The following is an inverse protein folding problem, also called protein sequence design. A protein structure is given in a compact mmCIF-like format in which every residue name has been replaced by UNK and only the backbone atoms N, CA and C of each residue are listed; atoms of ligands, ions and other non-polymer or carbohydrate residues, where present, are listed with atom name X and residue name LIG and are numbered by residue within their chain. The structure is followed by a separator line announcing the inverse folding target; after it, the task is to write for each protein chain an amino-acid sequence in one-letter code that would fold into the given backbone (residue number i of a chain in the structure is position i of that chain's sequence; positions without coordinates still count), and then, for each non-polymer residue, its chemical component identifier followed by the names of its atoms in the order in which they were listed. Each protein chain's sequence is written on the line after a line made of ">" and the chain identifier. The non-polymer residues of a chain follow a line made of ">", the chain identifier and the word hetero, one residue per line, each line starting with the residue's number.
data_IF_866828639704
#
_entry.id   IF_866828639704
#
_cell.length_a   1.000
_cell.length_b   1.000
_cell.length_c   1.000
_cell.angle_alpha   90.00
_cell.angle_beta   90.00
_cell.angle_gamma   90.00
#
_symmetry.space_group_name_H-M   'P 1'
#
loop_
_entity.id
_entity.type
_entity.pdbx_description
1 polymer ?
#
# COMPACT_ATOMS: atom_id res chain seq x y z
N UNK A 1 36.60 -7.18 31.97
CA UNK A 1 35.16 -8.21 32.60
C UNK A 1 33.72 -7.79 32.64
N UNK A 2 33.97 -6.15 32.44
CA UNK A 2 32.69 -4.96 32.34
C UNK A 2 31.53 -5.35 31.24
N UNK A 3 32.03 -5.45 29.66
CA UNK A 3 31.92 -4.81 28.69
C UNK A 3 30.89 -6.47 28.14
N UNK A 4 31.62 -7.75 28.48
CA UNK A 4 31.22 -8.57 28.24
C UNK A 4 29.48 -9.37 28.69
N UNK A 5 29.33 -8.52 30.06
CA UNK A 5 28.31 -8.98 30.93
C UNK A 5 27.51 -8.10 30.19
N UNK A 6 27.50 -7.05 29.60
CA UNK A 6 26.78 -5.80 29.17
C UNK A 6 25.96 -6.60 27.89
N UNK A 7 26.93 -6.71 26.94
CA UNK A 7 26.30 -7.68 25.62
C UNK A 7 25.84 -8.65 26.13
N UNK A 8 25.82 -9.96 26.83
CA UNK A 8 25.22 -11.19 27.11
C UNK A 8 23.74 -10.84 27.93
N UNK A 9 23.72 -10.02 28.72
CA UNK A 9 22.77 -9.40 29.32
C UNK A 9 21.27 -8.50 28.46
N UNK A 10 22.42 -7.97 27.26
CA UNK A 10 21.77 -7.22 26.00
C UNK A 10 21.06 -8.61 25.63
N UNK A 11 21.65 -9.47 24.75
CA UNK A 11 21.31 -10.43 23.94
C UNK A 11 20.17 -11.50 24.72
N UNK A 12 20.23 -11.80 26.12
CA UNK A 12 19.02 -12.54 27.02
C UNK A 12 17.86 -11.82 26.63
N UNK A 13 18.08 -10.30 27.07
CA UNK A 13 17.10 -9.46 27.15
C UNK A 13 16.16 -9.41 25.64
N UNK A 14 16.84 -8.98 24.62
CA UNK A 14 16.00 -9.32 23.17
C UNK A 14 15.69 -10.50 22.77
N UNK A 15 16.37 -12.03 23.27
CA UNK A 15 15.82 -12.87 22.47
C UNK A 15 14.48 -13.20 23.88
N UNK A 16 14.49 -13.05 24.98
CA UNK A 16 13.18 -13.28 25.84
C UNK A 16 11.77 -11.93 25.24
N UNK A 17 12.56 -11.02 25.26
CA UNK A 17 11.28 -10.29 24.52
C UNK A 17 11.21 -10.55 22.82
N UNK A 18 11.72 -11.32 22.44
CA UNK A 18 11.40 -11.87 21.05
C UNK A 18 10.83 -13.14 21.01
N UNK A 19 10.91 -13.78 22.07
CA UNK A 19 10.08 -15.02 22.36
C UNK A 19 8.68 -15.00 23.20
N UNK A 20 8.45 -14.17 24.09
CA UNK A 20 7.34 -13.04 24.63
C UNK A 20 6.44 -13.05 23.51
N UNK A 21 7.22 -11.76 22.15
CA UNK A 21 6.36 -11.39 21.21
C UNK A 21 6.14 -12.30 20.61
N UNK A 22 6.81 -13.53 20.06
CA UNK A 22 6.28 -14.48 19.41
C UNK A 22 5.23 -15.35 19.92
N UNK A 23 5.04 -15.48 21.33
CA UNK A 23 3.97 -16.19 21.83
C UNK A 23 2.38 -15.11 21.96
N UNK A 24 2.79 -13.65 21.93
CA UNK A 24 2.01 -12.90 21.42
C UNK A 24 0.80 -12.85 20.15
N UNK A 25 1.74 -13.04 19.56
CA UNK A 25 1.56 -13.10 17.97
C UNK A 25 0.62 -14.57 17.63
N UNK A 26 0.86 -15.58 17.92
CA UNK A 26 0.65 -17.24 18.31
C UNK A 26 -0.47 -17.03 18.81
N UNK A 27 -0.72 -16.14 19.68
CA UNK A 27 -1.84 -16.02 20.41
C UNK A 27 -3.32 -15.36 19.93
N UNK A 28 -2.80 -13.98 18.94
CA UNK A 28 -3.68 -13.42 18.08
C UNK A 28 -3.80 -14.42 16.80
N UNK A 29 -3.17 -14.73 16.18
CA UNK A 29 -3.02 -15.81 15.51
C UNK A 29 -4.65 -17.15 15.56
N UNK A 30 -4.62 -17.27 16.57
CA UNK A 30 -5.94 -18.01 16.80
C UNK A 30 -6.97 -17.22 16.30
N UNK A 31 -7.24 -15.63 16.00
CA UNK A 31 -8.33 -15.11 15.39
C UNK A 31 -7.99 -14.76 14.11
N UNK A 32 -8.64 -13.83 13.37
CA UNK A 32 -8.60 -13.30 11.94
C UNK A 32 -7.25 -12.48 12.07
N UNK A 33 -6.46 -12.81 11.49
CA UNK A 33 -5.85 -11.17 11.29
C UNK A 33 -5.57 -10.70 9.97
N UNK A 34 -5.80 -9.69 10.07
CA UNK A 34 -5.51 -8.50 8.83
C UNK A 34 -4.46 -8.77 7.73
N UNK A 35 -5.21 -9.07 6.55
CA UNK A 35 -4.48 -9.29 5.41
C UNK A 35 -3.83 -8.15 4.89
N UNK A 36 -4.36 -6.63 5.16
CA UNK A 36 -3.59 -5.31 4.78
C UNK A 36 -4.06 -4.59 5.84
N UNK A 37 -2.60 -3.99 6.29
CA UNK A 37 -3.11 -2.56 7.31
C UNK A 37 -2.25 -1.47 6.30
N UNK A 38 -2.78 -0.41 6.57
CA UNK A 38 -2.52 0.93 6.29
C UNK A 38 -2.27 1.86 7.43
N UNK A 39 -1.24 2.89 7.09
CA UNK A 39 -0.55 3.56 7.95
C UNK A 39 -0.62 5.15 7.54
N UNK A 40 -1.22 6.09 8.21
CA UNK A 40 -1.00 7.68 8.07
C UNK A 40 0.22 7.65 9.02
N UNK A 41 0.98 7.87 8.70
CA UNK A 41 2.33 8.45 9.48
C UNK A 41 2.31 9.31 10.56
N UNK A 42 1.78 10.02 10.89
CA UNK A 42 1.06 11.56 11.52
C UNK A 42 2.23 12.04 13.01
N UNK A 43 2.62 13.17 13.14
CA UNK A 43 3.26 13.42 14.62
C UNK A 43 4.37 13.42 14.40
N UNK A 44 5.17 13.10 13.42
CA UNK A 44 6.96 13.38 13.16
C UNK A 44 7.69 14.63 13.63
N UNK A 45 6.91 15.68 13.46
CA UNK A 45 7.26 16.93 13.46
C UNK A 45 6.98 17.91 14.73
N UNK A 46 6.06 17.45 15.43
CA UNK A 46 5.19 17.00 16.66
C UNK A 46 6.13 16.95 17.79
N UNK A 47 6.51 15.57 17.54
CA UNK A 47 7.71 14.65 18.10
C UNK A 47 9.12 15.05 18.34
N UNK A 48 9.20 15.64 17.44
CA UNK A 48 10.97 16.70 17.66
C UNK A 48 10.58 18.33 18.28
N UNK A 49 9.48 18.81 17.98
CA UNK A 49 9.45 20.29 18.96
C UNK A 49 9.31 19.67 20.30
N UNK A 50 8.11 19.09 20.32
CA UNK A 50 8.10 18.15 22.42
C UNK A 50 9.07 17.73 22.55
N UNK A 51 10.35 17.56 22.16
CA UNK A 51 11.91 17.04 22.29
C UNK A 51 12.93 18.03 22.37
N UNK A 52 12.38 19.20 21.68
CA UNK A 52 13.37 20.43 21.42
C UNK A 52 14.38 19.63 20.56
N UNK A 53 14.24 19.00 19.70
CA UNK A 53 15.11 18.45 18.28
C UNK A 53 15.02 19.16 17.24
N UNK A 54 15.78 19.07 16.46
CA UNK A 54 16.25 20.06 15.23
C UNK A 54 15.52 19.23 14.11
N UNK A 55 14.58 20.15 13.25
CA UNK A 55 13.57 20.09 12.20
C UNK A 55 14.33 18.75 11.54
N UNK A 56 13.36 17.85 11.36
CA UNK A 56 14.06 16.39 10.11
C UNK A 56 14.64 15.46 11.24
N UNK A 57 14.49 15.59 12.51
CA UNK A 57 15.02 13.90 13.69
C UNK A 57 13.60 13.51 14.04
N UNK A 58 12.89 14.36 13.72
CA UNK A 58 11.24 13.48 13.97
C UNK A 58 10.94 12.83 12.97
N UNK A 59 11.34 13.00 11.23
CA UNK A 59 11.10 12.10 10.48
C UNK A 59 12.17 10.96 10.39
N UNK A 60 13.34 10.81 10.79
CA UNK A 60 14.30 9.88 11.18
C UNK A 60 13.90 9.29 11.98
N UNK A 61 13.26 9.79 13.03
CA UNK A 61 12.52 8.78 14.25
C UNK A 61 11.30 8.46 13.86
N UNK A 62 10.65 8.55 12.76
CA UNK A 62 9.87 7.72 12.11
C UNK A 62 10.01 6.82 11.06
N UNK A 63 10.99 7.10 10.70
CA UNK A 63 11.66 6.06 9.73
C UNK A 63 11.87 4.85 10.89
N UNK A 64 12.66 4.79 11.95
CA UNK A 64 12.51 3.37 12.68
C UNK A 64 11.75 2.96 13.02
N UNK A 65 11.02 4.08 13.47
CA UNK A 65 9.34 3.77 14.01
C UNK A 65 8.81 2.35 12.51
N UNK A 66 8.94 3.03 11.14
CA UNK A 66 8.06 2.03 10.17
C UNK A 66 8.71 0.95 10.11
N UNK A 67 10.38 0.61 10.25
CA UNK A 67 11.02 -0.35 10.08
C UNK A 67 10.55 -1.20 11.32
N UNK A 68 10.43 -1.00 12.72
CA UNK A 68 9.61 -1.24 13.64
C UNK A 68 8.46 -2.52 13.53
N UNK A 69 7.68 -1.36 12.83
CA UNK A 69 6.31 -1.82 13.13
C UNK A 69 6.12 -2.73 11.49
N UNK A 70 6.58 -2.44 10.91
CA UNK A 70 6.86 -3.64 9.33
C UNK A 70 7.02 -4.96 9.52
N UNK A 71 8.42 -4.70 10.48
CA UNK A 71 9.16 -6.46 10.99
C UNK A 71 7.90 -6.84 12.04
N UNK A 72 7.15 -6.14 12.78
CA UNK A 72 6.01 -6.70 13.73
C UNK A 72 4.52 -7.25 12.56
N UNK A 73 4.21 -6.56 11.44
CA UNK A 73 3.08 -6.63 10.68
C UNK A 73 3.67 -8.16 10.33
N UNK A 74 4.93 -8.10 9.77
CA UNK A 74 5.56 -9.72 9.00
C UNK A 74 5.25 -10.61 9.80
N UNK A 75 5.79 -10.22 10.93
CA UNK A 75 6.25 -11.46 11.77
C UNK A 75 5.03 -12.14 12.47
N UNK A 76 3.79 -10.93 12.74
CA UNK A 76 2.30 -11.31 12.73
C UNK A 76 1.59 -12.22 11.29
N UNK A 77 2.06 -11.81 10.16
CA UNK A 77 1.67 -12.68 9.02
C UNK A 77 0.80 -12.22 8.14
N UNK A 78 0.64 -10.34 8.37
CA UNK A 78 0.07 -9.57 7.65
C UNK A 78 0.79 -9.84 6.36
N UNK A 79 0.28 -9.78 5.38
CA UNK A 79 0.75 -9.70 3.79
C UNK A 79 1.23 -8.83 3.33
N UNK A 80 0.07 -7.37 3.31
CA UNK A 80 0.47 -6.10 2.71
C UNK A 80 0.34 -4.81 4.07
N UNK A 81 1.58 -4.26 3.65
CA UNK A 81 1.90 -3.27 4.22
C UNK A 81 1.26 -1.38 3.31
N UNK A 82 0.46 -0.96 3.70
CA UNK A 82 0.73 0.75 3.22
C UNK A 82 0.85 1.79 3.90
N UNK A 83 1.78 2.67 3.53
CA UNK A 83 2.41 3.43 4.08
C UNK A 83 2.13 5.27 3.53
N UNK A 84 1.27 6.08 4.21
CA UNK A 84 1.57 7.38 3.43
C UNK A 84 2.80 8.41 4.08
N UNK A 85 3.82 8.06 2.60
CA UNK A 85 4.72 8.92 3.20
C UNK A 85 4.79 10.17 2.84
N UNK A 86 4.42 10.93 1.69
CA UNK A 86 4.31 11.99 1.20
C UNK A 86 2.76 12.44 0.32
N UNK A 87 2.30 13.37 0.78
CA UNK A 87 1.05 14.03 0.01
C UNK A 87 1.44 15.05 -1.02
N UNK A 88 0.52 14.90 -1.91
CA UNK A 88 0.29 16.01 -3.06
C UNK A 88 0.42 17.68 -1.91
N UNK A 89 -0.50 17.69 -1.10
CA UNK A 89 -0.17 18.53 -0.69
C UNK A 89 0.69 19.15 -0.30
N UNK A 90 1.44 18.40 0.55
CA UNK A 90 3.00 18.54 1.16
C UNK A 90 3.85 19.25 0.16
N UNK A 91 3.57 19.48 -1.37
CA UNK A 91 4.31 20.50 -1.87
C UNK A 91 4.08 21.95 -1.44
N UNK A 92 3.21 21.93 -1.00
CA UNK A 92 2.48 23.65 -0.34
C UNK A 92 2.96 23.83 0.90
N UNK A 93 4.34 23.21 1.45
CA UNK A 93 4.94 23.41 2.34
C UNK A 93 6.29 23.99 1.95
N UNK A 94 7.00 24.87 2.63
CA UNK A 94 7.83 25.34 2.87
C UNK A 94 9.35 24.82 1.57
N UNK A 95 9.60 25.40 0.79
CA UNK A 95 10.83 24.63 -0.29
C UNK A 95 11.93 23.40 0.65
N UNK A 96 12.38 24.43 1.85
CA UNK A 96 13.08 23.72 2.27
C UNK A 96 13.05 22.73 2.72
N UNK A 97 11.70 22.62 3.79
CA UNK A 97 10.92 21.29 4.37
C UNK A 97 10.93 20.31 3.03
N UNK A 98 10.26 20.70 2.01
CA UNK A 98 9.92 19.52 1.18
C UNK A 98 11.32 19.29 0.06
N UNK A 99 12.53 19.63 0.59
CA UNK A 99 13.79 19.37 -0.18
C UNK A 99 14.75 18.02 0.54
N UNK A 100 13.99 18.88 2.09
CA UNK A 100 14.36 17.33 3.02
C UNK A 100 14.06 16.63 3.44
N UNK A 101 12.28 16.34 3.23
CA UNK A 101 12.03 15.44 2.82
C UNK A 101 12.34 14.25 1.85
N UNK A 102 12.81 15.36 0.32
CA UNK A 102 12.67 14.41 -0.86
C UNK A 102 14.38 13.79 -0.62
N UNK A 103 15.81 14.55 0.08
CA UNK A 103 16.69 13.93 0.15
C UNK A 103 16.43 12.73 1.79
N UNK A 104 15.77 12.99 2.69
CA UNK A 104 15.78 11.83 3.39
C UNK A 104 15.10 10.73 2.69
N UNK A 105 13.83 10.67 2.16
CA UNK A 105 13.16 9.69 1.45
C UNK A 105 14.00 8.79 0.61
N UNK A 106 14.95 9.87 -0.77
CA UNK A 106 16.11 8.97 -1.46
C UNK A 106 17.49 8.31 -0.12
N UNK A 107 17.67 8.85 0.39
CA UNK A 107 18.59 8.17 1.29
C UNK A 107 17.96 7.09 1.81
N UNK A 108 16.64 7.15 2.33
CA UNK A 108 16.17 5.75 3.17
C UNK A 108 15.75 4.40 1.65
N UNK A 109 14.94 5.28 0.67
CA UNK A 109 14.48 4.01 -0.51
C UNK A 109 16.33 3.26 -0.91
N UNK A 110 17.27 4.44 -0.87
CA UNK A 110 18.66 3.40 -1.50
C UNK A 110 19.00 2.28 -0.17
N UNK A 111 18.89 2.59 1.07
CA UNK A 111 18.73 2.10 1.59
C UNK A 111 18.20 0.51 2.21
N UNK A 112 17.11 0.60 1.63
CA UNK A 112 16.37 -0.58 1.80
C UNK A 112 16.79 -1.45 0.83
N UNK A 113 17.46 -0.87 -0.18
CA UNK A 113 18.46 -2.53 -1.14
C UNK A 113 19.55 -3.09 -0.73
N UNK A 114 20.15 -2.77 0.31
CA UNK A 114 20.83 -3.72 1.07
C UNK A 114 20.64 -4.31 1.64
N UNK A 115 21.74 -5.82 1.45
CA UNK A 115 21.44 -7.02 2.13
C UNK A 115 20.99 -7.15 3.52
N UNK A 116 21.30 -6.20 4.70
CA UNK A 116 20.90 -6.77 6.18
C UNK A 116 19.39 -6.06 6.17
N UNK A 117 18.70 -5.78 5.23
CA UNK A 117 17.52 -5.19 4.79
C UNK A 117 16.33 -6.08 5.58
N UNK A 118 14.97 -5.34 5.88
CA UNK A 118 14.21 -5.89 6.23
C UNK A 118 13.47 -6.35 4.86
N UNK A 119 13.81 -5.89 3.86
CA UNK A 119 12.93 -6.43 2.22
C UNK A 119 13.55 -7.76 1.99
N UNK A 120 15.16 -7.99 2.48
CA UNK A 120 15.35 -9.70 2.15
C UNK A 120 15.47 -10.36 2.97
N UNK A 121 15.03 -10.14 4.18
CA UNK A 121 14.84 -11.01 5.52
C UNK A 121 13.48 -11.75 5.18
N UNK A 122 12.07 -10.76 4.52
CA UNK A 122 11.20 -11.38 5.29
C UNK A 122 10.32 -11.38 3.10
N UNK A 123 11.10 -11.27 2.07
CA UNK A 123 11.36 -11.03 1.03
C UNK A 123 9.93 -10.36 0.69
N UNK A 124 10.36 -9.02 0.96
CA UNK A 124 9.24 -7.64 0.66
C UNK A 124 9.02 -7.65 -0.75
N UNK A 125 8.15 -7.34 -1.53
CA UNK A 125 8.42 -6.62 -2.83
C UNK A 125 7.96 -4.83 -2.31
N UNK A 126 8.21 -3.95 -2.85
CA UNK A 126 8.28 -2.99 -2.64
C UNK A 126 7.72 -2.00 -3.73
N UNK A 127 6.48 -0.89 -3.51
CA UNK A 127 6.00 -0.59 -4.70
C UNK A 127 5.35 0.87 -4.12
N UNK A 128 5.85 1.45 -5.22
CA UNK A 128 5.35 3.17 -4.90
C UNK A 128 4.41 3.30 -5.62
N UNK A 129 3.69 4.14 -5.20
CA UNK A 129 2.08 4.68 -5.78
C UNK A 129 1.93 6.30 -5.25
N UNK A 130 1.17 6.40 -6.20
CA UNK A 130 0.89 8.07 -6.57
C UNK A 130 1.55 8.63 -7.83
N UNK A 131 1.43 9.78 -7.90
CA UNK A 131 1.98 10.58 -9.32
C UNK A 131 3.59 10.69 -9.15
N UNK A 132 4.08 9.76 -9.19
CA UNK A 132 5.82 9.57 -9.20
C UNK A 132 6.27 10.83 -10.26
N UNK A 133 5.78 11.28 -11.45
CA UNK A 133 6.05 12.24 -12.07
C UNK A 133 6.45 14.08 -11.93
N UNK A 134 5.60 13.91 -10.44
CA UNK A 134 5.68 14.81 -9.28
C UNK A 134 7.04 14.75 -8.44
N UNK A 135 7.87 14.21 -8.28
CA UNK A 135 9.08 13.84 -7.59
C UNK A 135 10.23 14.07 -8.29
N UNK A 136 10.96 14.56 -7.21
CA UNK A 136 12.57 14.98 -8.02
C UNK A 136 13.22 14.15 -8.73
N UNK A 137 13.72 14.22 -9.43
CA UNK A 137 14.08 12.48 -10.70
C UNK A 137 15.00 11.65 -9.54
N UNK A 138 15.93 12.25 -8.56
CA UNK A 138 16.78 11.19 -7.59
C UNK A 138 15.97 10.33 -6.86
N UNK A 139 14.66 10.85 -6.46
CA UNK A 139 13.85 10.12 -5.72
C UNK A 139 13.17 8.71 -6.77
N UNK A 140 12.46 9.47 -7.69
CA UNK A 140 11.90 8.74 -9.01
C UNK A 140 12.78 7.65 -9.28
N UNK A 141 13.83 7.99 -9.70
CA UNK A 141 15.30 7.06 -10.19
C UNK A 141 15.45 6.11 -8.52
N UNK A 142 15.63 6.26 -7.53
CA UNK A 142 15.68 5.86 -6.79
C UNK A 142 14.47 4.69 -6.10
N UNK A 143 13.09 5.21 -6.46
CA UNK A 143 11.92 4.52 -6.52
C UNK A 143 12.09 3.30 -7.57
N UNK A 144 11.93 3.62 -9.13
CA UNK A 144 11.89 2.75 -9.93
C UNK A 144 13.03 1.60 -9.87
N UNK A 145 14.30 1.74 -9.52
CA UNK A 145 15.57 1.29 -9.00
C UNK A 145 14.90 0.27 -7.56
N UNK A 146 14.43 0.59 -6.59
CA UNK A 146 14.08 0.00 -5.52
C UNK A 146 12.20 -1.65 -6.06
N UNK A 147 11.70 -1.00 -6.69
CA UNK A 147 10.78 -1.54 -7.62
C UNK A 147 11.14 -2.85 -7.93
N UNK A 148 12.03 -2.58 -9.02
CA UNK A 148 12.89 -3.38 -10.40
C UNK A 148 13.30 -4.74 -9.30
N UNK A 149 14.53 -4.16 -8.24
CA UNK A 149 14.94 -4.88 -7.45
C UNK A 149 14.40 -5.81 -6.55
N UNK A 150 13.25 -5.30 -6.53
CA UNK A 150 12.03 -6.49 -5.39
C UNK A 150 10.69 -7.19 -6.32
N UNK A 151 11.41 -6.82 -7.43
CA UNK A 151 9.81 -7.41 -8.09
C UNK A 151 9.22 -8.57 -8.08
N UNK A 152 10.13 -9.87 -7.84
CA UNK A 152 10.32 -11.15 -7.74
C UNK A 152 10.38 -11.24 -6.49
N UNK A 153 10.12 -10.75 -5.60
CA UNK A 153 9.45 -10.92 -4.11
C UNK A 153 8.00 -10.95 -4.08
N UNK A 154 7.46 -12.61 -3.36
CA UNK A 154 6.37 -12.67 -3.26
C UNK A 154 6.00 -13.13 -2.26
N UNK A 155 6.52 -12.95 -1.35
CA UNK A 155 6.17 -13.21 0.67
C UNK A 155 5.16 -12.10 1.25
N UNK A 156 5.60 -10.76 1.32
CA UNK A 156 4.91 -9.73 1.44
C UNK A 156 5.10 -8.60 0.24
N UNK A 157 3.81 -7.64 0.53
CA UNK A 157 4.28 -6.55 0.04
C UNK A 157 3.95 -5.13 0.74
N UNK A 158 5.40 -4.25 0.12
CA UNK A 158 5.08 -2.67 0.96
C UNK A 158 4.53 -1.88 -0.24
N UNK A 159 3.57 -1.24 0.20
CA UNK A 159 3.30 -0.09 -0.74
C UNK A 159 3.44 1.30 -0.50
N UNK A 160 4.11 2.11 -1.12
CA UNK A 160 4.46 3.65 -0.02
C UNK A 160 4.43 4.86 -0.55
N UNK A 161 2.88 5.06 -0.58
CA UNK A 161 2.37 6.23 -1.06
C UNK A 161 2.72 7.64 -1.11
N UNK A 162 3.58 7.88 -2.43
CA UNK A 162 3.89 9.07 -2.54
C UNK A 162 3.84 9.58 -3.27
N UNK A 163 3.38 11.38 -3.50
CA UNK A 163 3.03 12.62 -4.15
C UNK A 163 1.83 11.74 -4.37
N UNK A 164 0.97 11.32 -3.24
CA UNK A 164 -0.68 10.63 -3.46
C UNK A 164 -1.59 11.39 -2.69
N UNK A 165 -2.76 11.57 -3.19
CA UNK A 165 -4.00 11.98 -2.40
C UNK A 165 -5.05 11.07 -3.32
N UNK A 166 -5.84 10.17 -2.61
CA UNK A 166 -6.78 9.90 -3.22
C UNK A 166 -8.07 10.44 -4.15
N UNK A 167 -8.32 11.64 -4.20
CA UNK A 167 -8.40 12.48 -4.90
C UNK A 167 -7.68 12.57 -6.65
N UNK A 168 -6.09 12.44 -6.44
CA UNK A 168 -5.68 12.03 -7.52
C UNK A 168 -5.66 10.97 -8.34
N UNK A 169 -5.82 10.05 -7.54
CA UNK A 169 -5.93 8.80 -7.82
C UNK A 169 -7.06 8.01 -8.66
N UNK A 170 -8.24 8.62 -8.28
CA UNK A 170 -9.93 8.62 -8.61
C UNK A 170 -9.50 9.38 -9.94
N UNK A 171 -9.38 10.63 -9.96
CA UNK A 171 -9.16 11.49 -11.29
C UNK A 171 -8.24 11.11 -12.86
N UNK A 172 -7.50 10.26 -12.15
CA UNK A 172 -6.70 9.24 -13.22
C UNK A 172 -7.07 7.94 -13.20
N UNK A 173 -7.74 7.04 -12.38
CA UNK A 173 -8.29 6.02 -12.90
C UNK A 173 -9.43 6.41 -13.77
N UNK A 174 -10.17 7.60 -13.75
CA UNK A 174 -11.29 7.60 -14.65
C UNK A 174 -10.56 7.98 -16.18
N UNK A 175 -9.27 8.96 -15.73
CA UNK A 175 -8.41 9.46 -17.08
C UNK A 175 -8.31 8.22 -17.87
N UNK A 176 -7.71 7.33 -16.96
CA UNK A 176 -7.00 6.33 -18.04
C UNK A 176 -8.00 5.05 -18.21
N UNK A 177 -9.17 4.89 -17.69
CA UNK A 177 -10.62 4.06 -18.15
C UNK A 177 -11.45 5.08 -19.35
N UNK A 178 -11.23 6.25 -19.07
CA UNK A 178 -11.80 6.81 -20.68
C UNK A 178 -10.83 6.72 -21.79
N UNK A 179 -9.56 7.00 -21.55
CA UNK A 179 -8.40 6.79 -22.51
C UNK A 179 -8.61 5.57 -23.31
N UNK A 180 -8.51 4.45 -22.00
CA UNK A 180 -8.21 2.87 -22.16
C UNK A 180 -9.97 2.42 -23.56
N UNK A 181 -10.69 2.91 -23.07
CA UNK A 181 -12.13 2.87 -23.97
C UNK A 181 -12.08 3.61 -25.14
N UNK A 182 -11.61 4.81 -25.40
CA UNK A 182 -11.31 5.41 -26.48
C UNK A 182 -10.12 4.72 -27.46
N UNK A 183 -9.08 4.24 -27.41
CA UNK A 183 -8.25 3.16 -27.60
C UNK A 183 -9.29 2.23 -28.05
N UNK A 184 -9.77 1.52 -27.47
CA UNK A 184 -10.38 -0.11 -27.78
C UNK A 184 -11.30 0.23 -29.20
N UNK A 185 -11.90 1.08 -29.03
CA UNK A 185 -12.96 1.54 -30.63
C UNK A 185 -12.15 2.05 -31.52
N UNK A 186 -10.76 2.67 -31.16
CA UNK A 186 -9.83 3.32 -32.51
C UNK A 186 -9.59 2.02 -33.07
N UNK A 187 -9.53 0.98 -32.51
CA UNK A 187 -8.78 -0.18 -32.88
C UNK A 187 -9.80 -0.98 -33.33
N UNK A 188 -11.08 -1.35 -32.49
CA UNK A 188 -11.97 -2.31 -33.29
C UNK A 188 -12.53 -2.00 -34.30
N UNK A 189 -12.75 -0.21 -34.65
CA UNK A 189 -12.87 0.52 -36.02
C UNK A 189 -11.86 0.38 -37.13
N UNK A 190 -10.58 0.16 -36.85
CA UNK A 190 -9.46 -0.39 -37.54
C UNK A 190 -9.61 -2.07 -37.71
N UNK A 191 -9.90 -2.71 -37.26
CA UNK A 191 -10.03 -4.49 -37.18
C UNK A 191 -11.58 -5.11 -37.63
N UNK A 192 -12.16 -3.99 -38.45
CA UNK A 192 -13.22 -5.00 -39.45
C UNK A 192 -12.67 -5.94 -40.29
N UNK A 193 -11.31 -6.16 -40.64
CA UNK A 193 -10.56 -6.82 -41.54
C UNK A 193 -9.21 -7.54 -40.97
N UNK A 194 -9.98 -8.48 -39.33
CA UNK A 194 -9.35 -9.53 -39.32
C UNK A 194 -8.72 -9.90 -37.80
N UNK A 195 -8.82 -11.18 -37.54
CA UNK A 195 -9.65 -11.53 -36.30
C UNK A 195 -8.34 -11.53 -35.18
N UNK A 196 -9.11 -11.96 -34.17
CA UNK A 196 -8.27 -12.09 -32.75
C UNK A 196 -7.43 -11.94 -32.29
N UNK A 197 -7.49 -10.58 -31.53
CA UNK A 197 -5.48 -10.28 -30.83
C UNK A 197 -5.91 -10.69 -29.31
N UNK A 198 -5.29 -11.36 -28.89
CA UNK A 198 -5.30 -11.41 -27.09
C UNK A 198 -4.67 -10.06 -26.93
N UNK A 199 -5.87 -9.75 -26.19
CA UNK A 199 -5.51 -8.27 -25.16
C UNK A 199 -3.80 -8.08 -24.43
N UNK A 200 -3.31 -7.91 -24.34
CA UNK A 200 -1.82 -7.78 -23.71
C UNK A 200 -2.02 -6.65 -23.00
N UNK A 201 -1.38 -6.71 -21.60
CA UNK A 201 -1.20 -5.55 -20.36
C UNK A 201 -0.51 -4.57 -20.91
N UNK A 202 -0.77 -2.94 -21.17
CA UNK A 202 0.55 -2.16 -20.89
C UNK A 202 0.20 -1.21 -19.69
N UNK A 203 0.47 -1.72 -18.94
CA UNK A 203 0.68 -0.58 -17.47
C UNK A 203 1.55 0.56 -17.93
N UNK A 204 1.07 2.04 -17.96
CA UNK A 204 2.19 3.17 -18.55
C UNK A 204 3.06 3.49 -17.29
N UNK A 205 3.90 3.38 -17.29
CA UNK A 205 5.31 3.48 -16.55
C UNK A 205 5.71 2.25 -15.27
N UNK A 206 5.71 1.43 -16.05
CA UNK A 206 7.07 0.55 -15.09
C UNK A 206 7.53 -0.52 -15.86
N UNK A 207 8.68 -0.46 -16.24
CA UNK A 207 9.64 -1.07 -17.07
C UNK A 207 9.40 -2.09 -17.63
N UNK A 208 9.67 -2.05 -18.39
CA UNK A 208 9.45 -3.51 -20.14
C UNK A 208 10.69 -4.30 -19.24
N UNK A 209 9.82 -5.65 -18.99
CA UNK A 209 11.07 -6.75 -18.19
C UNK A 209 10.27 -7.66 -17.80
N UNK A 210 9.93 -8.98 -18.57
CA UNK A 210 9.73 -10.63 -18.53
C UNK A 210 7.87 -10.36 -17.46
N UNK A 211 7.14 -11.05 -18.62
CA UNK A 211 6.11 -11.66 -18.68
C UNK A 211 5.93 -13.06 -17.01
N UNK A 212 5.35 -13.13 -16.03
CA UNK A 212 4.67 -14.30 -15.36
C UNK A 212 3.25 -13.70 -14.84
N UNK A 213 2.68 -15.03 -15.11
CA UNK A 213 1.01 -15.21 -14.43
C UNK A 213 0.57 -14.98 -13.29
N UNK A 214 0.21 -13.21 -13.03
CA UNK A 214 -0.30 -13.28 -11.93
C UNK A 214 -1.79 -14.39 -11.89
N UNK A 215 -2.00 -15.49 -11.14
CA UNK A 215 -3.38 -16.20 -11.32
C UNK A 215 -3.37 -16.03 -9.98
N UNK A 216 -4.49 -15.29 -10.05
CA UNK A 216 -6.22 -14.46 -8.50
C UNK A 216 -6.70 -16.07 -8.33
N UNK A 217 -5.96 -16.71 -7.41
CA UNK A 217 -6.79 -17.49 -6.99
C UNK A 217 -7.99 -17.38 -5.89
N UNK A 218 -9.40 -17.34 -6.07
CA UNK A 218 -9.74 -16.99 -5.22
C UNK A 218 -11.51 -16.00 -5.60
N UNK A 219 -12.51 -17.03 -5.94
CA UNK A 219 -13.72 -17.44 -5.91
C UNK A 219 -14.39 -16.15 -6.52
N UNK A 220 -15.26 -16.09 -7.68
CA UNK A 220 -16.28 -15.61 -8.22
C UNK A 220 -17.19 -16.82 -8.69
N UNK A 221 -18.04 -17.61 -7.46
CA UNK A 221 -19.40 -18.27 -7.83
C UNK A 221 -20.34 -17.69 -9.00
N UNK A 222 -21.04 -18.77 -10.26
CA UNK A 222 -22.47 -18.89 -10.76
C UNK A 222 -22.39 -17.55 -11.21
N UNK A 223 -22.94 -17.37 -12.98
CA UNK A 223 -24.06 -18.32 -13.39
C UNK A 223 -23.64 -18.26 -15.16
N UNK A 224 -23.65 -19.71 -15.34
CA UNK A 224 -23.40 -19.99 -16.87
C UNK A 224 -25.29 -19.49 -17.58
N UNK A 225 -25.43 -18.96 -18.04
CA UNK A 225 -26.55 -18.70 -18.96
C UNK A 225 -26.10 -18.60 -20.07
N UNK A 226 -26.02 -20.19 -20.87
CA UNK A 226 -26.20 -20.51 -22.27
C UNK A 226 -27.65 -19.63 -23.19
N UNK A 227 -27.21 -18.13 -23.78
CA UNK A 227 -28.24 -17.78 -24.37
C UNK A 227 -27.89 -17.90 -26.24
N UNK A 228 -28.49 -18.38 -27.20
CA UNK A 228 -28.87 -18.79 -28.31
C UNK A 228 -28.44 -17.70 -28.93
N UNK A 229 -27.67 -17.28 -30.27
CA UNK A 229 -27.98 -16.51 -30.90
C UNK A 229 -29.26 -16.11 -31.74
N UNK A 230 -29.89 -15.41 -31.85
CA UNK A 230 -30.59 -14.23 -32.93
C UNK A 230 -31.34 -13.42 -33.20
N UNK A 231 -30.48 -12.37 -34.52
CA UNK A 231 -31.05 -11.38 -35.16
C UNK A 231 -31.57 -10.28 -34.17
N UNK A 232 -30.82 -8.91 -34.71
CA UNK A 232 -31.36 -7.71 -34.79
C UNK A 232 -31.21 -6.72 -33.34
N UNK A 233 -29.65 -6.67 -33.13
CA UNK A 233 -29.60 -5.52 -32.16
C UNK A 233 -28.16 -4.87 -32.46
N UNK A 234 -28.07 -4.39 -33.25
CA UNK A 234 -26.62 -3.58 -33.87
C UNK A 234 -26.67 -2.00 -33.28
N UNK A 235 -27.91 -1.51 -32.42
CA UNK A 235 -27.45 -0.05 -31.91
C UNK A 235 -27.44 0.21 -30.55
N UNK A 236 -27.97 -1.04 -29.78
CA UNK A 236 -27.95 -0.96 -28.67
C UNK A 236 -26.21 -1.27 -27.84
N UNK A 237 -26.02 -2.52 -28.34
CA UNK A 237 -24.42 -3.24 -28.23
C UNK A 237 -23.34 -2.07 -27.69
N UNK A 238 -23.22 -1.27 -29.15
CA UNK A 238 -22.52 -0.10 -29.44
C UNK A 238 -22.08 0.86 -28.06
N UNK A 239 -23.22 1.24 -27.79
CA UNK A 239 -23.70 2.28 -26.34
C UNK A 239 -23.25 1.92 -25.21
N UNK A 240 -23.78 0.39 -24.48
CA UNK A 240 -23.36 -0.38 -23.49
C UNK A 240 -21.44 -0.17 -23.25
N UNK A 241 -21.11 -0.31 -24.35
CA UNK A 241 -19.27 -0.82 -24.80
C UNK A 241 -18.53 0.50 -23.70
N UNK A 242 -19.27 1.95 -24.30
CA UNK A 242 -18.76 2.99 -23.70
C UNK A 242 -18.35 3.55 -22.58
N UNK A 243 -19.71 2.62 -21.79
CA UNK A 243 -19.97 3.10 -20.29
C UNK A 243 -18.85 2.85 -19.47
N UNK A 244 -18.09 4.18 -18.84
CA UNK A 244 -17.29 3.40 -17.98
C UNK A 244 -18.14 2.64 -16.39
N UNK A 245 -17.62 1.40 -16.09
CA UNK A 245 -18.17 0.87 -15.27
C UNK A 245 -17.33 1.09 -13.93
N UNK A 246 -18.10 0.33 -13.12
CA UNK A 246 -17.03 0.46 -11.64
C UNK A 246 -15.41 -0.81 -11.44
N UNK A 247 -15.69 -1.78 -12.07
CA UNK A 247 -14.76 -2.70 -12.74
C UNK A 247 -13.18 -1.46 -13.20
N UNK A 248 -14.35 -0.75 -14.41
CA UNK A 248 -12.80 -0.48 -15.31
C UNK A 248 -11.72 0.87 -14.39
N UNK A 249 -12.52 1.61 -13.43
CA UNK A 249 -11.96 2.37 -12.48
C UNK A 249 -10.70 1.47 -11.26
N UNK A 250 -11.96 0.32 -10.84
CA UNK A 250 -11.15 -0.47 -10.02
C UNK A 250 -9.64 -0.96 -10.48
N UNK A 251 -9.68 -0.79 -12.19
CA UNK A 251 -8.68 -1.36 -12.74
C UNK A 251 -7.42 -1.04 -12.56
N UNK A 252 -7.76 0.80 -12.83
CA UNK A 252 -7.03 1.91 -13.05
C UNK A 252 -6.40 2.45 -11.78
N UNK A 253 -7.03 2.04 -11.00
CA UNK A 253 -5.99 2.90 -9.73
C UNK A 253 -5.12 2.74 -9.48
N UNK A 254 -4.47 3.66 -9.07
CA UNK A 254 -2.94 2.84 -8.52
C UNK A 254 -2.79 1.64 -7.86
N UNK A 255 -3.69 1.87 -6.57
CA UNK A 255 -3.59 0.59 -5.79
C UNK A 255 -4.50 -0.53 -6.16
N UNK A 256 -4.74 -0.78 -7.14
CA UNK A 256 -5.51 -1.91 -8.11
C UNK A 256 -4.29 -3.47 -7.71
N UNK A 257 -3.13 -3.01 -7.64
CA UNK A 257 -2.07 -4.15 -7.56
C UNK A 257 -1.95 -4.81 -5.75
N UNK A 258 -3.11 -4.57 -5.26
CA UNK A 258 -3.25 -5.12 -3.93
C UNK A 258 -5.00 -4.92 -3.25
N UNK A 259 -5.14 -5.65 -2.52
CA UNK A 259 -6.14 -5.84 -1.67
C UNK A 259 -6.33 -4.46 -0.85
N UNK A 260 -8.15 -3.92 -0.46
CA UNK A 260 -8.30 -3.17 0.06
C UNK A 260 -7.80 -3.63 1.73
N UNK A 261 -7.71 -2.33 2.30
CA UNK A 261 -7.35 -1.94 3.87
C UNK A 261 -8.26 -2.93 4.57
N UNK A 262 -7.75 -3.85 5.75
CA UNK A 262 -8.50 -3.96 6.78
C UNK A 262 -8.73 -3.41 7.24
N UNK A 263 -7.33 -2.90 8.04
CA UNK A 263 -6.79 -1.87 9.26
C UNK A 263 -6.16 -0.62 8.37
N UNK A 264 -6.85 1.01 8.91
CA UNK A 264 -6.01 2.00 8.61
C UNK A 264 -5.71 3.04 9.89
N UNK A 265 -4.59 2.73 10.50
CA UNK A 265 -4.04 3.40 11.75
C UNK A 265 -3.46 4.72 10.87
N UNK A 266 -4.14 5.76 11.97
CA UNK A 266 -3.33 7.19 11.81
C UNK A 266 -3.06 7.34 13.22
N UNK A 267 -1.32 7.70 13.44
CA UNK A 267 -1.19 8.14 14.93
C UNK A 267 -2.09 9.89 14.90
N UNK A 268 -0.88 10.33 16.05
CA UNK A 268 -1.61 11.53 17.04
C UNK A 268 -3.07 11.69 17.04
N UNK A 269 -3.85 11.23 17.40
CA UNK A 269 -5.32 11.23 17.61
C UNK A 269 -6.35 11.92 16.79
N UNK A 270 -5.86 12.09 15.39
CA UNK A 270 -6.52 12.81 14.64
C UNK A 270 -7.42 11.49 14.04
N UNK A 271 -8.71 12.21 14.02
CA UNK A 271 -9.59 11.21 13.15
C UNK A 271 -10.46 11.58 12.00
N UNK A 272 -8.98 12.21 10.60
CA UNK A 272 -9.51 12.57 9.45
C UNK A 272 -8.49 11.41 8.73
N UNK A 273 -9.03 11.37 7.46
CA UNK A 273 -8.38 10.35 6.50
C UNK A 273 -7.51 11.01 5.23
N UNK A 274 -7.06 12.57 5.62
CA UNK A 274 -6.45 13.26 5.14
C UNK A 274 -5.75 13.06 3.24
N UNK A 275 -7.24 12.62 2.77
CA UNK A 275 -7.42 12.17 1.10
C UNK A 275 -6.32 10.94 0.89
N UNK A 276 -6.16 9.63 1.63
CA UNK A 276 -5.43 9.05 1.84
C UNK A 276 -6.55 7.71 1.45
N UNK A 277 -6.70 6.65 0.64
CA UNK A 277 -7.02 5.92 0.41
C UNK A 277 -8.62 5.91 0.36
N UNK A 278 -9.49 6.72 0.52
CA UNK A 278 -10.87 6.72 0.45
C UNK A 278 -11.99 6.13 -0.36
N UNK A 279 -10.96 5.63 -1.29
CA UNK A 279 -11.74 4.73 -1.98
C UNK A 279 -12.04 3.21 -1.36
N UNK A 280 -11.07 2.58 -1.02
CA UNK A 280 -10.36 1.64 -0.66
C UNK A 280 -10.82 0.98 0.70
N UNK A 281 -11.01 2.53 1.69
CA UNK A 281 -11.18 2.11 2.95
C UNK A 281 -12.45 2.35 3.32
N UNK A 282 -13.55 2.14 2.10
CA UNK A 282 -14.98 1.98 2.60
C UNK A 282 -15.56 1.20 3.89
N UNK A 283 -14.72 -0.14 3.77
CA UNK A 283 -14.94 -1.26 5.13
C UNK A 283 -13.83 -1.81 5.52
N UNK A 284 -13.03 -0.45 6.26
CA UNK A 284 -12.04 -0.92 6.60
C UNK A 284 -12.33 -0.30 8.67
N UNK A 285 -11.48 -1.28 9.39
CA UNK A 285 -11.22 -0.79 10.75
C UNK A 285 -10.50 0.65 11.14
N UNK A 286 -10.93 1.40 11.39
CA UNK A 286 -10.10 2.87 11.50
C UNK A 286 -9.77 2.86 12.74
N UNK A 287 -8.25 2.90 13.30
CA UNK A 287 -7.88 3.20 14.80
C UNK A 287 -6.49 4.29 14.82
N UNK A 288 -7.20 5.22 15.25
CA UNK A 288 -6.37 6.78 15.66
C UNK A 288 -5.98 6.43 16.97
N UNK A 289 -4.68 5.66 17.84
CA UNK A 289 -3.98 6.23 18.82
C UNK A 289 -3.72 7.43 19.38
N UNK A 290 -3.75 8.24 19.77
CA UNK A 290 -3.41 9.25 20.47
C UNK A 290 -1.22 9.92 20.32
N UNK A 291 -0.80 9.04 20.40
CA UNK A 291 0.53 8.40 20.47
C UNK A 291 1.08 8.95 19.05
N UNK A 292 2.12 10.15 19.17
CA UNK A 292 2.45 10.61 17.77
C UNK A 292 3.40 9.61 16.75
N UNK A 293 3.53 9.69 15.43
CA UNK A 293 4.08 8.01 14.79
C UNK A 293 5.59 8.14 15.79
N UNK A 294 6.52 8.40 15.93
CA UNK A 294 7.32 8.13 16.66
C UNK A 294 7.75 7.34 17.77
N UNK A 295 6.20 7.33 18.26
CA UNK A 295 5.93 7.03 19.66
C UNK A 295 4.91 5.19 19.36
N UNK A 296 4.66 4.94 18.36
CA UNK A 296 4.35 4.12 17.85
C UNK A 296 4.61 2.38 18.14
N UNK A 297 4.27 1.64 18.68
CA UNK A 297 5.08 -0.03 18.71
C UNK A 297 3.86 -0.61 18.89
N UNK A 298 4.57 -2.42 19.36
CA UNK A 298 4.32 -3.48 19.32
C UNK A 298 2.63 -3.30 20.19
N UNK A 299 2.71 -2.64 20.82
CA UNK A 299 1.84 -2.84 22.12
C UNK A 299 0.22 -1.94 21.33
N UNK A 300 0.33 -0.49 20.46
CA UNK A 300 -0.59 -0.14 19.43
C UNK A 300 -0.62 -0.82 18.23
N UNK A 301 -0.21 -1.92 17.44
CA UNK A 301 -0.25 -2.38 16.76
C UNK A 301 -0.84 -4.02 17.29
N UNK A 302 -0.78 -4.22 18.24
CA UNK A 302 -1.40 -5.31 19.32
C UNK A 302 -2.69 -4.88 19.36
N UNK A 303 -3.35 -3.93 19.78
CA UNK A 303 -5.07 -3.63 20.30
C UNK A 303 -5.73 -2.61 18.76
N UNK A 304 -4.70 -2.69 17.77
CA UNK A 304 -5.40 -2.25 16.55
C UNK A 304 -5.40 -3.43 16.14
N UNK A 305 -5.00 -4.85 16.21
CA UNK A 305 -5.66 -6.08 16.08
C UNK A 305 -6.42 -6.92 16.84
N UNK A 306 -6.67 -6.25 18.05
CA UNK A 306 -7.85 -6.92 18.91
C UNK A 306 -8.84 -6.14 18.56
N UNK A 307 -9.38 -4.54 18.29
CA UNK A 307 -10.53 -4.17 17.75
C UNK A 307 -10.58 -4.81 16.10
N UNK A 308 -9.84 -4.90 15.36
CA UNK A 308 -10.11 -5.68 14.13
C UNK A 308 -10.86 -7.01 14.51
N UNK A 309 -10.32 -7.60 15.33
CA UNK A 309 -10.85 -8.95 15.47
C UNK A 309 -12.05 -8.95 16.12
N UNK A 310 -12.36 -7.93 16.93
CA UNK A 310 -13.38 -7.88 17.52
C UNK A 310 -14.83 -7.46 16.95
N UNK A 311 -14.41 -6.80 15.99
CA UNK A 311 -15.40 -6.00 14.18
C UNK A 311 -15.41 -7.00 13.85
N UNK A 312 -14.48 -7.99 13.29
CA UNK A 312 -14.76 -8.89 12.16
C UNK A 312 -15.76 -9.13 11.47
N UNK A 313 -16.87 -9.58 12.49
CA UNK A 313 -18.07 -10.58 12.08
C UNK A 313 -18.82 -9.08 11.34
N UNK A 314 -18.71 -8.19 11.73
CA UNK A 314 -19.54 -6.65 11.53
C UNK A 314 -19.01 -6.56 9.63
N UNK A 315 -17.50 -6.53 9.36
CA UNK A 315 -16.90 -5.99 8.76
C UNK A 315 -17.19 -7.21 7.56
N UNK A 316 -16.89 -8.11 7.87
CA UNK A 316 -16.97 -9.70 7.14
C UNK A 316 -18.39 -9.31 6.26
N UNK A 317 -19.64 -9.21 7.15
CA UNK A 317 -21.24 -9.03 6.74
C UNK A 317 -20.67 -7.50 5.70
N UNK A 318 -21.01 -6.61 6.06
CA UNK A 318 -20.46 -5.21 5.19
C UNK A 318 -19.95 -5.64 3.70
N UNK A 319 -18.69 -6.95 3.74
CA UNK A 319 -18.23 -6.51 2.52
C UNK A 319 -19.22 -7.70 1.57
N UNK A 320 -19.83 -8.58 1.91
CA UNK A 320 -20.91 -9.40 1.25
C UNK A 320 -21.76 -8.41 0.92
N UNK A 321 -22.11 -7.48 1.43
CA UNK A 321 -23.15 -6.44 1.03
C UNK A 321 -23.29 -5.33 -0.17
N UNK A 322 -21.64 -5.15 -0.28
CA UNK A 322 -21.57 -4.55 -1.59
C UNK A 322 -21.17 -5.54 -2.70
#
# INVERSE_FOLDING_TARGET
>A
MSNESEGTVSKIFGSLSSTMRKLLFCSLSVGPIPNHIAFIMDGNRRYAKKRNLKEGIGHKAGFLTLMSLLKYCYELGVKYVTVYAFSIDNFKRRPAEVQYVMDLMQEKIEGLLKEETIVNQYGVRVCFIGNLKLLHESVRVAAEKAMRATANNTKTVLLICVAYTSTDEIVHAVQESCEHKDEFKANGMMNNGEKEHKDEFKANGLINGHKDEFKANGLINGHKDEFKANGLINGEKQQEDHVIKLVDLEKHMYMAVAPDPDILIRSSGETRLSNFLLWQTTVCELFSPSALWPELGLWHLVWAVLNFQRNYPYLEKKKKQL
#
